data_IF_798261378987
#
_entry.id   IF_798261378987
#
_cell.length_a   1.000
_cell.length_b   1.000
_cell.length_c   1.000
_cell.angle_alpha   90.00
_cell.angle_beta   90.00
_cell.angle_gamma   90.00
#
_symmetry.space_group_name_H-M   'P 1'
#
loop_
_entity.id
_entity.type
_entity.pdbx_description
1 polymer ?
#
# COMPACT_ATOMS: atom_id res chain seq x y z
N UNK A 1 41.48 -26.48 -35.18
CA UNK A 1 43.01 -25.35 -34.87
C UNK A 1 42.25 -24.22 -35.69
N UNK A 2 41.95 -23.20 -35.28
CA UNK A 2 41.64 -21.36 -35.62
C UNK A 2 41.25 -21.03 -34.65
N UNK A 3 42.08 -20.31 -33.95
CA UNK A 3 41.75 -18.96 -32.99
C UNK A 3 41.25 -17.92 -33.88
N UNK A 4 40.30 -17.29 -32.91
CA UNK A 4 40.30 -16.40 -33.44
C UNK A 4 40.95 -15.20 -32.40
N UNK A 5 41.48 -14.05 -32.34
CA UNK A 5 42.01 -12.89 -31.74
C UNK A 5 40.64 -12.19 -31.03
N UNK A 6 40.65 -11.59 -29.84
CA UNK A 6 40.58 -10.34 -29.31
C UNK A 6 41.53 -9.19 -28.94
N UNK A 7 40.97 -8.35 -29.49
CA UNK A 7 41.91 -7.31 -29.25
C UNK A 7 41.23 -6.49 -28.39
N UNK A 8 41.89 -6.34 -27.54
CA UNK A 8 41.74 -5.36 -26.21
C UNK A 8 42.42 -4.09 -27.02
N UNK A 9 41.84 -3.00 -26.59
CA UNK A 9 42.47 -1.31 -27.06
C UNK A 9 42.30 -0.40 -25.52
N UNK A 10 43.25 -1.06 -24.91
CA UNK A 10 43.29 0.93 -24.20
C UNK A 10 43.56 1.97 -24.49
N UNK A 11 42.81 3.18 -24.01
CA UNK A 11 42.86 4.43 -24.20
C UNK A 11 43.01 5.29 -22.99
N UNK A 12 44.32 5.57 -22.43
CA UNK A 12 44.64 6.70 -21.25
C UNK A 12 44.94 7.90 -21.07
N UNK A 13 44.69 8.98 -20.28
CA UNK A 13 45.66 10.22 -20.37
C UNK A 13 44.75 11.01 -21.01
N UNK A 14 44.47 12.09 -20.54
CA UNK A 14 45.37 13.48 -19.92
C UNK A 14 44.60 14.36 -19.22
N UNK A 15 43.68 14.84 -17.75
CA UNK A 15 44.53 16.15 -16.59
C UNK A 15 45.01 17.08 -17.28
N UNK A 16 44.67 17.96 -16.54
CA UNK A 16 45.23 19.51 -16.39
C UNK A 16 43.66 20.30 -16.27
N UNK A 17 43.49 21.20 -15.27
CA UNK A 17 44.51 21.70 -14.07
C UNK A 17 44.45 23.16 -13.99
N UNK A 18 44.46 24.37 -13.28
CA UNK A 18 44.23 26.14 -13.11
C UNK A 18 42.57 26.47 -13.36
N UNK A 19 42.47 27.66 -12.93
CA UNK A 19 43.32 28.34 -11.48
C UNK A 19 41.72 29.44 -11.19
N UNK A 20 41.80 29.57 -9.77
CA UNK A 20 42.23 30.67 -8.83
C UNK A 20 41.45 32.01 -9.54
N UNK A 21 40.92 32.54 -8.45
CA UNK A 21 40.95 34.02 -8.35
C UNK A 21 39.40 34.16 -7.38
N UNK A 22 39.84 34.59 -5.95
CA UNK A 22 40.04 35.57 -4.95
C UNK A 22 38.99 37.32 -5.72
N UNK A 23 37.77 37.01 -4.97
CA UNK A 23 38.51 38.43 -4.23
C UNK A 23 37.26 39.11 -3.29
N UNK A 24 37.92 39.36 -2.18
CA UNK A 24 37.09 39.79 -0.87
C UNK A 24 37.28 41.44 -1.09
N UNK A 25 36.40 42.33 -0.28
CA UNK A 25 36.33 43.40 0.60
C UNK A 25 35.38 44.20 0.79
N UNK A 26 34.80 44.19 1.51
CA UNK A 26 35.51 45.01 3.15
C UNK A 26 34.83 46.57 2.87
N UNK A 27 34.77 46.64 4.19
CA UNK A 27 34.60 48.73 4.82
C UNK A 27 33.45 49.38 3.87
N UNK A 28 32.52 50.23 4.08
CA UNK A 28 32.24 50.65 5.37
C UNK A 28 31.65 51.51 5.73
N UNK A 29 30.16 52.09 5.99
CA UNK A 29 30.39 53.26 7.10
C UNK A 29 29.16 53.72 8.05
N UNK A 30 29.28 54.09 9.12
CA UNK A 30 28.50 54.44 10.12
C UNK A 30 27.80 55.71 9.96
N UNK A 31 26.89 55.52 10.58
CA UNK A 31 26.38 57.29 11.53
C UNK A 31 24.55 57.04 12.00
N UNK A 32 24.13 56.52 12.91
CA UNK A 32 24.20 57.54 14.44
C UNK A 32 23.10 58.15 14.67
N UNK A 33 21.97 57.77 15.49
CA UNK A 33 21.19 58.67 15.96
C UNK A 33 19.94 59.66 15.61
N UNK A 34 19.11 59.02 16.02
CA UNK A 34 18.33 60.12 17.51
C UNK A 34 16.56 59.38 17.92
N UNK A 35 16.97 59.36 19.15
CA UNK A 35 15.74 58.83 20.44
C UNK A 35 14.89 59.68 20.53
N UNK A 36 13.74 59.05 20.38
CA UNK A 36 12.68 59.77 21.14
C UNK A 36 11.24 58.64 21.81
N UNK A 37 11.40 57.56 22.93
CA UNK A 37 9.79 57.95 23.65
C UNK A 37 9.57 59.03 25.11
N UNK A 38 9.03 58.65 25.63
CA UNK A 38 7.70 57.77 25.68
C UNK A 38 6.47 58.87 25.88
N UNK A 39 5.33 58.71 25.79
CA UNK A 39 3.78 58.78 26.52
C UNK A 39 2.62 57.52 26.80
N UNK A 40 3.16 57.33 28.20
CA UNK A 40 2.10 56.56 28.83
C UNK A 40 0.39 57.40 28.61
N UNK A 41 -0.71 56.37 28.18
CA UNK A 41 -2.11 56.63 28.78
C UNK A 41 -2.80 55.12 29.08
N UNK A 42 -2.86 55.20 30.45
CA UNK A 42 -3.51 54.08 31.23
C UNK A 42 -5.02 53.67 31.23
N UNK A 43 -5.59 52.32 31.41
CA UNK A 43 -6.55 51.80 30.68
C UNK A 43 -7.92 52.37 31.04
N UNK A 44 -8.66 52.60 30.11
CA UNK A 44 -10.11 53.00 30.25
C UNK A 44 -11.35 51.49 29.89
N UNK A 45 -12.02 51.31 30.98
CA UNK A 45 -13.34 50.22 31.15
C UNK A 45 -13.88 50.51 30.75
N UNK A 46 -14.96 49.69 29.35
CA UNK A 46 -16.23 49.76 29.23
C UNK A 46 -16.82 48.42 28.68
N UNK A 47 -17.71 48.67 29.38
CA UNK A 47 -18.94 47.39 29.94
C UNK A 47 -19.83 47.25 28.50
N UNK A 48 -20.06 45.74 28.46
CA UNK A 48 -21.31 45.33 27.90
C UNK A 48 -21.48 45.81 25.97
N UNK A 49 -21.48 44.76 25.69
CA UNK A 49 -22.40 44.08 24.33
C UNK A 49 -21.96 42.82 24.63
N UNK A 50 -22.59 41.64 25.26
CA UNK A 50 -23.10 40.14 24.23
C UNK A 50 -22.92 39.91 22.86
N UNK A 51 -22.03 39.65 22.37
CA UNK A 51 -22.80 38.69 20.83
C UNK A 51 -22.01 37.41 20.94
N UNK A 52 -23.01 36.27 21.48
CA UNK A 52 -22.92 35.22 20.77
C UNK A 52 -21.99 34.33 20.44
N UNK A 53 -21.33 33.55 21.16
CA UNK A 53 -20.65 32.40 21.12
C UNK A 53 -21.62 31.50 19.69
N UNK A 54 -21.07 32.25 18.88
CA UNK A 54 -21.72 30.70 17.91
C UNK A 54 -20.42 30.66 16.89
N UNK A 55 -19.22 30.44 17.11
CA UNK A 55 -18.76 29.21 16.60
C UNK A 55 -18.92 28.63 15.21
N UNK A 56 -19.01 28.80 13.87
CA UNK A 56 -20.09 28.33 13.12
C UNK A 56 -19.04 27.13 12.68
N UNK A 57 -19.43 25.88 13.45
CA UNK A 57 -19.19 24.76 12.97
C UNK A 57 -20.36 24.18 11.75
N UNK A 58 -20.23 25.16 11.01
CA UNK A 58 -21.00 24.72 9.82
C UNK A 58 -20.07 23.66 8.89
N UNK A 59 -20.69 22.75 10.13
CA UNK A 59 -20.54 20.87 9.33
C UNK A 59 -21.78 21.07 8.12
N UNK A 60 -21.92 21.03 6.67
CA UNK A 60 -22.37 21.06 6.13
C UNK A 60 -22.69 19.67 6.17
N UNK A 61 -23.60 19.06 6.55
CA UNK A 61 -23.66 17.71 6.58
C UNK A 61 -23.73 17.36 5.23
N UNK A 62 -23.29 17.08 4.27
CA UNK A 62 -23.66 16.82 2.92
C UNK A 62 -24.58 15.64 2.68
N UNK A 63 -25.45 16.29 2.19
CA UNK A 63 -27.37 15.71 2.11
C UNK A 63 -27.03 14.12 1.15
N UNK A 64 -26.80 13.31 1.60
CA UNK A 64 -26.63 11.75 1.07
C UNK A 64 -28.26 11.55 0.32
N UNK A 65 -28.04 10.96 -0.56
CA UNK A 65 -29.02 10.76 -1.99
C UNK A 65 -29.12 9.54 -1.61
N UNK A 66 -30.94 9.23 -1.74
CA UNK A 66 -30.70 7.55 -2.09
C UNK A 66 -30.87 6.53 -1.24
N UNK A 67 -31.23 5.12 -1.27
CA UNK A 67 -31.58 4.44 0.22
C UNK A 67 -29.70 3.94 -0.13
N UNK A 68 -29.54 3.26 1.57
CA UNK A 68 -28.42 2.53 1.62
C UNK A 68 -27.86 1.54 1.00
N UNK A 69 -26.89 1.19 0.90
CA UNK A 69 -26.52 0.18 -0.10
C UNK A 69 -25.17 0.11 0.17
N UNK A 70 -25.14 -1.89 0.56
CA UNK A 70 -24.06 -2.25 1.01
C UNK A 70 -22.73 -3.11 0.09
N UNK A 71 -21.94 -2.34 0.06
CA UNK A 71 -20.48 -2.19 -0.88
C UNK A 71 -19.10 -2.80 0.20
N UNK A 72 -18.47 -3.76 -0.79
CA UNK A 72 -16.67 -3.57 0.11
C UNK A 72 -16.12 -3.61 -0.93
N UNK A 73 -14.54 -3.34 -0.60
CA UNK A 73 -13.48 -3.29 -0.85
C UNK A 73 -12.18 -3.31 0.03
N UNK A 74 -11.20 -3.16 -0.81
CA UNK A 74 -9.88 -2.74 0.11
C UNK A 74 -9.56 -1.54 0.15
N UNK A 75 -9.38 -0.92 1.47
CA UNK A 75 -9.44 0.50 1.79
C UNK A 75 -7.64 0.94 1.71
N UNK A 76 -7.83 2.37 0.39
CA UNK A 76 -6.46 2.93 -0.12
C UNK A 76 -6.65 3.75 0.67
N UNK A 77 -5.92 4.78 1.54
CA UNK A 77 -5.59 6.14 2.67
C UNK A 77 -4.60 6.73 1.46
N UNK A 78 -5.22 7.96 0.94
CA UNK A 78 -4.81 9.28 0.68
C UNK A 78 -3.52 10.30 1.35
N UNK A 79 -2.69 10.60 1.13
CA UNK A 79 -1.98 11.24 2.03
C UNK A 79 -2.58 12.35 2.81
N UNK A 80 -3.91 13.07 2.28
CA UNK A 80 -4.62 14.03 3.24
C UNK A 80 -5.63 13.36 4.19
N UNK A 81 -5.24 12.03 4.32
CA UNK A 81 -6.43 11.56 5.57
C UNK A 81 -7.23 10.97 5.08
N UNK A 82 -8.06 10.70 4.21
CA UNK A 82 -9.32 10.65 3.04
C UNK A 82 -8.72 9.01 2.72
N UNK A 83 -9.85 8.31 2.35
CA UNK A 83 -9.86 7.43 1.47
C UNK A 83 -10.42 6.83 0.19
N UNK A 84 -10.44 5.86 -0.02
CA UNK A 84 -11.34 5.13 -1.09
C UNK A 84 -11.25 3.26 -0.92
N UNK A 85 -12.18 2.62 -0.95
CA UNK A 85 -12.76 1.78 -1.16
C UNK A 85 -12.07 1.51 -2.75
N UNK A 86 -11.74 0.55 -3.17
CA UNK A 86 -11.14 -0.56 -4.08
C UNK A 86 -11.33 -1.73 -4.39
N UNK A 87 -12.87 -1.69 -5.14
CA UNK A 87 -12.77 -2.89 -5.59
C UNK A 87 -12.19 -4.25 -6.18
N UNK A 88 -12.24 -5.43 -6.48
CA UNK A 88 -11.59 -6.47 -6.87
C UNK A 88 -11.82 -6.66 -8.07
N UNK A 89 -13.13 -6.28 -8.52
CA UNK A 89 -14.07 -6.73 -9.92
C UNK A 89 -13.51 -5.14 -10.59
N UNK A 90 -12.74 -4.33 -10.40
CA UNK A 90 -12.27 -3.56 -11.21
C UNK A 90 -10.63 -3.40 -11.54
N UNK A 91 -10.02 -4.64 -10.32
CA UNK A 91 -8.32 -4.69 -10.29
C UNK A 91 -7.82 -4.21 -9.74
N UNK A 92 -8.68 -3.43 -8.76
CA UNK A 92 -8.47 -1.88 -7.35
C UNK A 92 -7.73 -1.31 -8.64
N UNK A 93 -7.80 -0.55 -9.63
CA UNK A 93 -8.27 0.94 -10.36
C UNK A 93 -8.87 1.69 -9.59
N UNK A 94 -8.24 2.81 -9.59
CA UNK A 94 -9.03 4.23 -9.40
C UNK A 94 -9.89 4.00 -10.15
N UNK A 95 -11.56 4.14 -9.68
CA UNK A 95 -12.36 4.85 -10.51
C UNK A 95 -13.30 6.01 -10.02
N UNK A 96 -14.13 6.75 -10.91
CA UNK A 96 -14.88 7.65 -9.79
C UNK A 96 -15.93 7.30 -9.09
N UNK A 97 -16.55 5.64 -9.26
CA UNK A 97 -17.68 5.50 -8.89
C UNK A 97 -17.05 4.61 -7.12
N UNK A 98 -15.72 4.90 -7.20
CA UNK A 98 -15.03 4.15 -5.75
C UNK A 98 -15.59 5.12 -4.54
N UNK A 99 -16.18 4.05 -3.40
CA UNK A 99 -16.55 4.66 -2.10
C UNK A 99 -15.94 5.20 -1.39
N UNK A 100 -15.74 6.90 -1.30
CA UNK A 100 -15.36 8.03 -0.24
C UNK A 100 -15.38 7.24 1.04
N UNK A 101 -14.69 7.59 1.75
CA UNK A 101 -13.80 7.34 3.41
C UNK A 101 -13.47 8.38 3.90
N UNK A 102 -14.16 9.23 4.50
CA UNK A 102 -14.25 10.66 5.46
C UNK A 102 -13.14 10.00 6.30
N UNK A 103 -12.26 11.44 6.58
CA UNK A 103 -10.91 11.59 7.47
C UNK A 103 -11.41 11.47 8.98
N UNK A 104 -13.13 11.47 8.70
CA UNK A 104 -13.28 11.16 10.62
C UNK A 104 -13.17 9.68 10.51
N UNK A 105 -13.99 8.86 9.53
CA UNK A 105 -14.35 7.42 9.81
C UNK A 105 -12.87 7.00 10.20
N UNK A 106 -11.72 7.30 8.79
CA UNK A 106 -10.63 6.83 9.23
C UNK A 106 -9.97 7.11 10.53
N UNK A 107 -10.11 7.97 11.02
CA UNK A 107 -9.65 8.36 12.59
C UNK A 107 -10.17 7.87 13.29
N UNK A 108 -11.41 7.88 13.68
CA UNK A 108 -12.27 6.77 14.56
C UNK A 108 -12.43 5.75 14.64
N UNK A 109 -12.17 5.08 13.33
CA UNK A 109 -11.81 3.49 13.42
C UNK A 109 -10.51 3.28 13.36
N UNK A 110 -9.38 3.95 13.29
CA UNK A 110 -7.88 3.97 13.50
C UNK A 110 -7.73 3.34 11.94
N UNK A 111 -8.85 3.22 10.99
CA UNK A 111 -8.56 2.53 9.57
C UNK A 111 -6.62 2.71 8.87
N UNK A 112 -6.35 1.94 8.17
CA UNK A 112 -5.16 1.64 7.28
C UNK A 112 -5.40 0.94 6.34
N UNK A 113 -4.21 1.39 5.19
CA UNK A 113 -3.96 0.95 4.10
C UNK A 113 -4.43 -0.84 4.27
N UNK A 114 -4.78 -1.22 3.01
CA UNK A 114 -4.73 -2.46 2.97
C UNK A 114 -6.26 -3.48 3.41
N UNK A 115 -7.13 -2.76 4.55
CA UNK A 115 -7.93 -3.23 5.34
C UNK A 115 -9.27 -3.66 4.15
N UNK A 116 -9.63 -4.53 4.36
CA UNK A 116 -11.39 -5.29 3.88
C UNK A 116 -12.59 -4.66 4.49
N UNK A 117 -12.90 -3.92 3.77
CA UNK A 117 -14.21 -2.88 4.34
C UNK A 117 -15.36 -3.50 3.67
N UNK A 118 -16.14 -4.07 4.92
CA UNK A 118 -17.58 -4.15 4.53
C UNK A 118 -18.80 -3.11 4.87
N UNK A 119 -19.01 -1.98 4.32
CA UNK A 119 -19.71 -1.07 4.51
C UNK A 119 -20.77 -1.07 3.91
N UNK A 120 -21.92 0.25 4.84
CA UNK A 120 -23.17 0.73 3.75
C UNK A 120 -22.75 2.16 3.61
N UNK A 121 -23.10 2.23 2.49
CA UNK A 121 -22.90 3.82 1.90
C UNK A 121 -24.01 4.05 1.30
N UNK A 122 -23.58 5.78 0.92
CA UNK A 122 -25.41 6.46 0.05
C UNK A 122 -24.29 6.83 -0.89
N UNK A 123 -25.32 7.57 -1.89
CA UNK A 123 -25.03 8.79 -2.99
C UNK A 123 -24.59 10.10 -2.34
N UNK A 124 -23.88 10.12 -2.22
CA UNK A 124 -23.31 11.82 -2.29
C UNK A 124 -23.24 12.38 -3.60
N UNK A 125 -22.98 14.14 -3.52
CA UNK A 125 -23.20 14.46 -4.70
C UNK A 125 -21.78 14.61 -5.39
N UNK A 126 -20.64 13.78 -5.08
CA UNK A 126 -19.39 13.40 -5.57
C UNK A 126 -19.20 12.09 -5.69
N UNK A 127 -20.11 11.24 -5.93
CA UNK A 127 -20.02 9.50 -5.76
C UNK A 127 -20.38 9.23 -4.17
N UNK A 128 -20.76 7.88 -4.62
CA UNK A 128 -20.74 6.85 -3.41
C UNK A 128 -19.78 7.64 -1.85
N UNK A 129 -20.49 7.32 -0.69
CA UNK A 129 -19.66 7.93 0.47
C UNK A 129 -20.12 6.81 1.85
N UNK A 130 -18.89 6.39 2.01
CA UNK A 130 -19.46 5.48 3.50
C UNK A 130 -20.03 5.93 4.69
N UNK A 131 -21.22 5.58 4.80
CA UNK A 131 -22.06 6.09 6.05
C UNK A 131 -21.79 5.25 7.43
N UNK A 132 -21.93 3.86 7.16
CA UNK A 132 -21.73 2.79 8.58
C UNK A 132 -20.98 1.96 7.95
N UNK A 133 -19.63 1.68 9.00
CA UNK A 133 -18.84 -0.09 8.88
C UNK A 133 -19.90 -0.93 9.39
N UNK A 134 -19.55 -1.68 8.31
CA UNK A 134 -20.17 -2.91 9.61
C UNK A 134 -18.97 -4.00 9.67
N UNK A 135 -17.92 -4.14 9.05
CA UNK A 135 -17.13 -5.02 9.27
C UNK A 135 -15.72 -5.07 8.41
N UNK A 136 -14.37 -5.19 9.26
CA UNK A 136 -13.15 -5.17 8.97
C UNK A 136 -12.32 -6.26 9.19
N UNK A 137 -11.95 -6.62 7.80
CA UNK A 137 -11.71 -8.43 7.81
C UNK A 137 -12.33 -9.06 8.32
N UNK A 138 -13.64 -9.49 8.52
CA UNK A 138 -14.08 -10.13 8.77
C UNK A 138 -14.74 -10.13 10.30
N UNK A 139 -14.28 -9.34 10.85
CA UNK A 139 -14.62 -8.60 12.39
C UNK A 139 -15.57 -7.48 12.44
N UNK A 140 -15.63 -7.17 13.75
CA UNK A 140 -16.48 -5.80 14.30
C UNK A 140 -15.50 -5.16 14.02
N UNK A 141 -16.24 -3.62 13.73
CA UNK A 141 -15.44 -2.16 13.63
C UNK A 141 -14.50 -2.12 15.08
N UNK A 142 -15.57 -2.76 16.49
CA UNK A 142 -14.81 -2.00 17.59
C UNK A 142 -13.89 -2.97 18.20
N UNK A 143 -13.42 -4.61 17.87
CA UNK A 143 -12.69 -5.31 18.25
C UNK A 143 -11.54 -5.08 17.55
N UNK A 144 -11.03 -4.89 15.81
CA UNK A 144 -10.02 -4.28 15.50
C UNK A 144 -9.84 -3.07 15.84
N UNK A 145 -10.23 -2.38 16.61
CA UNK A 145 -8.94 -0.94 17.04
C UNK A 145 -8.72 -1.58 18.38
N UNK A 146 -8.33 -2.55 19.02
CA UNK A 146 -7.89 -3.49 19.88
C UNK A 146 -6.90 -3.96 19.46
N UNK A 147 -6.48 -4.16 18.24
CA UNK A 147 -5.87 -5.45 17.94
C UNK A 147 -3.84 -5.00 17.75
N UNK A 148 -3.20 -5.37 17.81
CA UNK A 148 -1.94 -5.16 17.42
C UNK A 148 -1.15 -4.81 16.43
N UNK A 149 -0.20 -3.73 16.11
CA UNK A 149 0.02 -3.50 14.93
C UNK A 149 1.36 -4.66 14.23
N UNK A 150 1.58 -5.12 12.98
CA UNK A 150 2.09 -5.76 12.28
C UNK A 150 3.13 -5.85 12.75
N UNK A 151 3.76 -4.28 12.80
CA UNK A 151 5.08 -4.03 13.18
C UNK A 151 5.22 -4.14 14.84
N UNK A 152 4.67 -4.40 15.56
CA UNK A 152 4.58 -4.43 17.29
C UNK A 152 4.64 -6.10 17.12
N UNK A 153 4.19 -7.52 15.92
CA UNK A 153 4.68 -8.52 16.33
C UNK A 153 6.03 -9.01 15.65
N UNK A 154 6.36 -9.62 17.35
CA UNK A 154 7.62 -10.39 17.03
C UNK A 154 7.91 -11.52 16.23
N UNK A 155 9.13 -11.37 15.48
CA UNK A 155 9.69 -11.89 14.07
C UNK A 155 9.93 -13.36 15.00
N UNK A 156 9.62 -14.15 14.68
CA UNK A 156 10.38 -15.80 14.77
C UNK A 156 10.29 -16.42 14.02
N UNK A 157 11.26 -17.89 13.68
CA UNK A 157 11.58 -18.33 12.55
C UNK A 157 10.35 -19.28 12.36
N UNK A 158 10.45 -20.06 10.86
CA UNK A 158 9.08 -21.19 10.80
C UNK A 158 8.89 -22.09 11.49
N UNK A 159 8.32 -22.43 11.93
CA UNK A 159 7.83 -23.53 13.22
C UNK A 159 6.87 -24.75 12.98
N UNK A 160 6.28 -23.90 12.02
CA UNK A 160 4.93 -24.98 11.50
C UNK A 160 5.35 -25.07 9.70
N UNK A 161 5.50 -26.29 9.73
CA UNK A 161 5.73 -27.06 8.30
C UNK A 161 4.53 -26.48 7.23
N UNK A 162 4.27 -25.98 6.11
CA UNK A 162 3.64 -26.28 4.80
C UNK A 162 3.88 -27.36 4.08
N UNK A 163 3.16 -28.45 4.10
CA UNK A 163 3.28 -29.59 3.00
C UNK A 163 2.58 -29.41 2.14
N UNK A 164 3.41 -29.60 0.79
CA UNK A 164 3.52 -29.65 -0.23
C UNK A 164 2.70 -30.44 -1.33
N UNK A 165 2.87 -31.76 -0.71
CA UNK A 165 2.65 -33.02 -1.60
C UNK A 165 1.33 -33.36 -1.33
N UNK A 166 0.41 -33.36 -2.68
CA UNK A 166 -0.87 -33.45 -3.11
C UNK A 166 -0.98 -34.73 -3.57
N UNK A 167 -1.01 -35.12 -4.50
CA UNK A 167 -1.27 -36.64 -5.43
C UNK A 167 -0.28 -36.84 -6.43
N UNK A 168 -0.15 -38.65 -5.94
CA UNK A 168 1.37 -39.07 -6.38
C UNK A 168 1.61 -39.07 -7.45
N UNK A 169 1.50 -38.31 -8.52
CA UNK A 169 1.93 -37.71 -9.79
C UNK A 169 1.92 -36.41 -9.71
N UNK A 170 1.92 -35.57 -9.03
CA UNK A 170 2.34 -34.30 -8.56
C UNK A 170 3.89 -34.16 -8.26
N UNK A 171 4.91 -34.85 -8.96
CA UNK A 171 6.71 -35.05 -8.81
C UNK A 171 6.59 -32.95 -7.86
N UNK A 172 6.12 -32.32 -8.56
CA UNK A 172 6.97 -31.11 -8.49
C UNK A 172 6.75 -30.54 -7.28
N UNK A 173 5.78 -30.60 -6.29
CA UNK A 173 5.61 -30.57 -5.14
C UNK A 173 5.95 -31.96 -4.06
N UNK A 174 6.27 -32.95 -4.17
CA UNK A 174 6.90 -34.02 -3.42
C UNK A 174 8.46 -33.83 -3.61
N UNK A 175 8.79 -32.90 -4.51
CA UNK A 175 10.51 -32.54 -4.63
C UNK A 175 10.78 -31.67 -3.92
N UNK A 176 9.81 -30.76 -3.86
CA UNK A 176 10.05 -29.45 -3.17
C UNK A 176 9.82 -29.71 -1.33
N UNK A 177 8.68 -30.68 -1.14
CA UNK A 177 8.53 -31.27 0.18
C UNK A 177 9.86 -31.95 0.77
N UNK A 178 10.83 -32.55 -0.16
CA UNK A 178 12.18 -32.92 0.28
C UNK A 178 13.27 -32.24 0.00
N UNK A 179 13.11 -31.22 -0.83
CA UNK A 179 14.59 -30.65 -1.52
C UNK A 179 14.63 -29.53 -0.38
N UNK A 180 13.79 -28.63 -0.32
CA UNK A 180 13.01 -27.32 0.51
C UNK A 180 12.17 -26.90 0.95
N UNK A 181 11.51 -27.94 1.93
CA UNK A 181 10.67 -28.23 2.97
C UNK A 181 10.29 -26.24 3.19
N UNK A 182 8.58 -25.87 2.76
CA UNK A 182 8.07 -24.63 3.47
C UNK A 182 7.56 -24.49 4.60
N UNK A 183 7.70 -23.28 5.49
CA UNK A 183 7.07 -23.43 6.38
C UNK A 183 6.39 -22.03 7.05
N UNK A 184 5.19 -21.86 7.48
CA UNK A 184 4.92 -20.70 7.67
C UNK A 184 5.64 -19.45 8.56
N UNK A 185 5.45 -18.75 7.28
CA UNK A 185 6.60 -17.43 7.86
C UNK A 185 7.99 -17.37 6.90
N UNK A 186 8.27 -18.60 6.18
CA UNK A 186 8.98 -18.77 4.74
C UNK A 186 9.43 -17.50 4.16
N UNK A 187 10.46 -17.58 3.76
CA UNK A 187 11.35 -16.09 3.02
C UNK A 187 11.89 -17.15 1.80
N UNK A 188 10.92 -17.37 0.82
CA UNK A 188 11.92 -17.87 -0.33
C UNK A 188 12.05 -17.61 -1.71
N UNK A 189 13.32 -17.79 -2.56
CA UNK A 189 13.14 -17.11 -3.79
C UNK A 189 13.33 -18.47 -4.36
N UNK A 190 12.87 -18.45 -5.46
CA UNK A 190 12.96 -19.34 -6.73
C UNK A 190 13.68 -18.63 -7.89
N UNK A 191 14.87 -19.16 -8.10
CA UNK A 191 15.67 -19.09 -8.97
C UNK A 191 15.68 -19.50 -10.21
N UNK A 192 15.09 -19.65 -11.66
CA UNK A 192 15.05 -20.10 -12.50
C UNK A 192 15.69 -19.03 -13.84
N UNK A 193 15.66 -19.45 -14.60
CA UNK A 193 16.17 -19.22 -16.08
C UNK A 193 14.55 -19.09 -16.57
N UNK A 194 14.86 -18.22 -18.11
CA UNK A 194 13.35 -17.82 -18.91
C UNK A 194 13.11 -19.42 -19.44
N UNK A 195 11.84 -19.97 -19.42
CA UNK A 195 10.91 -20.54 -19.71
C UNK A 195 11.69 -22.14 -19.26
N UNK A 196 11.52 -21.87 -17.53
CA UNK A 196 12.26 -23.29 -17.26
C UNK A 196 10.78 -23.45 -16.46
N UNK A 197 9.81 -23.48 -16.11
CA UNK A 197 8.40 -23.76 -15.47
C UNK A 197 8.37 -23.19 -14.01
N UNK A 198 8.80 -21.94 -14.27
CA UNK A 198 8.42 -20.83 -13.15
C UNK A 198 7.21 -21.00 -12.58
N UNK A 199 6.53 -20.26 -13.66
CA UNK A 199 4.99 -20.22 -13.58
C UNK A 199 4.13 -21.29 -13.20
N UNK A 200 4.47 -22.88 -13.51
CA UNK A 200 3.97 -24.27 -13.59
C UNK A 200 4.80 -23.81 -11.85
N UNK A 201 5.85 -24.33 -11.48
CA UNK A 201 6.11 -24.43 -9.79
C UNK A 201 5.13 -23.28 -9.58
N UNK A 202 4.79 -22.33 -9.25
CA UNK A 202 4.28 -21.59 -8.64
C UNK A 202 3.18 -21.73 -8.49
N UNK A 203 2.09 -21.96 -9.35
CA UNK A 203 0.50 -22.42 -9.71
C UNK A 203 1.04 -23.96 -8.87
N UNK A 204 1.64 -25.10 -8.56
CA UNK A 204 1.10 -26.13 -8.34
C UNK A 204 1.44 -26.27 -6.76
N UNK A 205 2.52 -24.65 -5.80
CA UNK A 205 2.90 -23.95 -5.31
C UNK A 205 1.16 -23.69 -4.14
N UNK A 206 0.89 -22.95 -5.41
CA UNK A 206 -0.34 -22.49 -4.72
C UNK A 206 -1.98 -23.22 -4.73
N UNK A 207 -1.95 -24.28 -5.74
CA UNK A 207 -2.72 -25.12 -5.65
C UNK A 207 -2.27 -26.30 -4.32
N UNK A 208 -1.43 -26.71 -4.32
CA UNK A 208 -1.44 -27.03 -3.10
C UNK A 208 -1.41 -26.81 -1.65
N UNK A 209 -1.03 -25.63 -1.34
CA UNK A 209 -1.61 -24.61 0.24
C UNK A 209 -3.10 -24.53 0.06
N UNK A 210 -3.65 -23.93 -0.93
CA UNK A 210 -5.27 -24.58 -0.80
C UNK A 210 -6.00 -25.57 -0.51
N UNK A 211 -5.04 -26.87 -1.41
CA UNK A 211 -5.39 -28.10 -1.28
C UNK A 211 -5.49 -28.76 0.31
N UNK A 212 -4.31 -28.33 1.07
CA UNK A 212 -3.54 -28.79 2.25
C UNK A 212 -3.63 -27.59 3.45
N UNK A 213 -4.24 -26.66 2.98
CA UNK A 213 -4.22 -25.84 4.37
C UNK A 213 -5.37 -24.92 3.98
N UNK A 214 -6.38 -25.08 4.42
CA UNK A 214 -8.06 -24.33 4.40
C UNK A 214 -7.78 -23.09 5.46
N UNK A 215 -6.80 -23.25 6.53
CA UNK A 215 -6.81 -21.93 7.17
C UNK A 215 -5.79 -21.08 6.48
N UNK A 216 -5.35 -21.26 5.90
CA UNK A 216 -3.88 -20.35 4.90
C UNK A 216 -5.26 -19.59 3.82
N UNK A 217 -4.66 -18.38 3.88
CA UNK A 217 -4.85 -17.15 2.52
C UNK A 217 -4.11 -17.06 1.37
N UNK A 218 -4.36 -17.92 0.33
CA UNK A 218 -3.38 -17.69 -0.52
C UNK A 218 -3.40 -16.02 -1.54
N UNK A 219 -2.86 -15.92 -1.90
CA UNK A 219 -2.63 -14.36 -1.95
C UNK A 219 -1.23 -14.14 -3.78
N UNK A 220 -1.82 -14.29 -4.62
CA UNK A 220 -0.88 -14.02 -5.84
C UNK A 220 -0.61 -12.39 -6.33
N UNK A 221 0.62 -12.05 -6.49
CA UNK A 221 0.81 -10.71 -7.01
C UNK A 221 1.88 -11.16 -8.43
N UNK A 222 1.40 -10.69 -9.67
CA UNK A 222 1.83 -10.97 -10.65
C UNK A 222 2.02 -8.74 -11.07
N UNK A 223 3.26 -8.71 -11.28
CA UNK A 223 3.97 -7.48 -11.67
C UNK A 223 4.85 -7.23 -13.20
N UNK A 224 4.59 -6.84 -13.94
CA UNK A 224 5.35 -6.64 -14.95
C UNK A 224 5.06 -7.98 -15.62
N UNK A 225 4.02 -8.43 -15.87
CA UNK A 225 3.61 -9.98 -16.46
C UNK A 225 3.13 -9.92 -17.38
N UNK A 226 2.81 -11.15 -18.41
CA UNK A 226 2.04 -10.75 -20.04
C UNK A 226 0.21 -11.11 -19.38
N UNK A 227 -0.08 -10.32 -19.93
CA UNK A 227 -1.59 -10.45 -19.83
C UNK A 227 -2.54 -11.99 -20.00
N UNK A 228 -2.09 -12.93 -20.32
CA UNK A 228 -2.64 -14.05 -20.80
C UNK A 228 -2.20 -15.21 -19.51
N UNK A 229 -0.92 -14.62 -19.16
CA UNK A 229 -0.48 -15.49 -17.85
C UNK A 229 -1.27 -15.02 -17.16
N UNK A 230 -1.39 -13.96 -16.23
CA UNK A 230 -2.48 -13.56 -15.38
C UNK A 230 -3.74 -13.95 -15.48
N UNK A 231 -4.54 -13.87 -16.62
CA UNK A 231 -5.39 -14.94 -17.22
C UNK A 231 -5.46 -16.22 -16.75
N UNK A 232 -3.81 -17.07 -17.06
CA UNK A 232 -4.45 -18.63 -16.78
C UNK A 232 -4.00 -18.76 -15.55
N UNK A 233 -3.55 -17.80 -14.63
CA UNK A 233 -3.51 -18.08 -13.29
C UNK A 233 -4.25 -18.06 -12.29
N UNK A 234 -5.53 -16.88 -13.00
CA UNK A 234 -6.95 -16.18 -12.41
C UNK A 234 -7.53 -18.13 -12.61
N UNK A 235 -7.44 -18.39 -13.77
CA UNK A 235 -8.41 -19.45 -13.62
C UNK A 235 -8.21 -20.68 -13.39
N UNK A 236 -6.77 -20.71 -13.27
CA UNK A 236 -6.21 -21.94 -12.28
C UNK A 236 -6.20 -21.87 -10.84
N UNK A 237 -6.29 -20.46 -10.09
CA UNK A 237 -6.61 -20.75 -8.80
C UNK A 237 -7.76 -19.85 -8.34
N UNK A 238 -9.21 -20.29 -8.50
CA UNK A 238 -10.01 -19.56 -8.57
C UNK A 238 -10.48 -18.73 -7.07
N UNK A 239 -9.56 -19.62 -5.90
CA UNK A 239 -10.11 -19.69 -4.97
C UNK A 239 -8.55 -18.23 -4.02
N UNK A 240 -7.51 -17.95 -5.13
CA UNK A 240 -6.32 -17.17 -4.83
C UNK A 240 -7.05 -15.48 -4.78
N UNK A 241 -6.60 -14.78 -4.07
CA UNK A 241 -6.77 -13.23 -4.61
C UNK A 241 -5.64 -12.91 -5.11
N UNK A 242 -6.22 -12.81 -6.44
CA UNK A 242 -4.71 -12.55 -7.18
C UNK A 242 -5.28 -10.65 -7.53
N UNK A 243 -3.92 -10.29 -7.46
CA UNK A 243 -3.50 -9.33 -7.51
C UNK A 243 -2.62 -9.13 -8.64
N UNK A 244 -3.03 -8.53 -10.01
CA UNK A 244 -2.41 -8.34 -11.19
C UNK A 244 -1.95 -6.73 -11.89
N UNK A 245 -0.65 -6.21 -12.25
CA UNK A 245 -0.57 -4.94 -13.34
C UNK A 245 0.62 -6.08 -14.29
N UNK A 246 0.10 -5.57 -15.20
CA UNK A 246 0.06 -6.60 -16.33
C UNK A 246 1.37 -5.42 -16.92
N UNK A 247 2.61 -6.05 -17.86
CA UNK A 247 3.55 -5.25 -18.51
C UNK A 247 3.20 -4.13 -19.48
N UNK A 248 1.81 -3.79 -20.00
CA UNK A 248 1.51 -2.58 -20.28
C UNK A 248 0.99 -1.48 -19.60
N UNK A 249 1.19 -1.58 -18.08
CA UNK A 249 1.02 -0.27 -17.17
C UNK A 249 2.37 0.14 -17.26
N UNK A 250 1.80 1.92 -16.10
CA UNK A 250 2.98 2.30 -16.23
C UNK A 250 3.79 1.81 -14.79
N UNK A 251 5.14 1.98 -14.40
CA UNK A 251 5.87 1.66 -13.14
C UNK A 251 5.23 2.26 -12.14
N UNK A 252 4.43 3.27 -11.79
CA UNK A 252 3.58 3.58 -10.57
C UNK A 252 2.50 2.90 -10.37
N UNK A 253 1.73 2.09 -11.44
CA UNK A 253 1.04 1.19 -11.42
C UNK A 253 1.46 -0.44 -11.01
N UNK A 254 2.81 -0.46 -11.02
CA UNK A 254 3.45 -1.65 -10.37
C UNK A 254 3.95 -1.66 -9.00
N UNK A 255 3.74 -0.57 -8.53
CA UNK A 255 4.31 0.01 -7.41
C UNK A 255 2.92 -0.14 -6.65
N UNK A 256 1.93 0.71 -7.09
CA UNK A 256 0.64 1.00 -6.55
C UNK A 256 0.36 -0.59 -6.09
N UNK A 257 0.06 -1.52 -6.87
CA UNK A 257 -0.71 -2.83 -6.92
C UNK A 257 0.21 -3.43 -5.52
N UNK A 258 1.69 -3.53 -5.83
CA UNK A 258 2.64 -4.25 -5.09
C UNK A 258 2.52 -3.80 -3.40
N UNK A 259 1.85 -2.60 -3.35
CA UNK A 259 2.10 -1.83 -2.36
C UNK A 259 0.50 -2.09 -1.89
N UNK A 260 -0.68 -2.08 -2.74
CA UNK A 260 -1.73 -2.78 -1.90
C UNK A 260 -1.65 -3.97 -1.28
N UNK A 261 -1.04 -5.19 -2.38
CA UNK A 261 -0.70 -6.79 -2.07
C UNK A 261 -0.07 -6.75 -0.58
N UNK A 262 1.09 -6.23 -0.26
CA UNK A 262 1.75 -6.51 0.95
C UNK A 262 1.29 -5.78 2.05
N UNK A 263 0.03 -4.28 1.84
CA UNK A 263 -0.29 -4.08 3.24
C UNK A 263 -1.75 -4.88 3.47
N UNK A 264 -2.34 -5.28 2.52
CA UNK A 264 -3.40 -6.50 2.34
C UNK A 264 -2.82 -7.84 3.63
N UNK A 265 -1.63 -8.10 3.03
CA UNK A 265 -1.12 -9.32 3.86
C UNK A 265 -0.90 -9.48 4.98
N UNK A 266 -0.17 -7.85 4.85
CA UNK A 266 -0.37 -7.54 6.80
C UNK A 266 -1.39 -7.51 7.35
N UNK A 267 -2.70 -6.70 6.85
CA UNK A 267 -3.85 -6.66 7.47
C UNK A 267 -4.06 -8.22 7.88
N UNK A 268 -4.60 -9.10 6.94
CA UNK A 268 -4.57 -10.66 7.04
C UNK A 268 -3.73 -11.14 8.48
N UNK A 269 -2.17 -10.65 8.55
CA UNK A 269 -1.49 -11.23 9.77
C UNK A 269 -2.01 -10.16 11.03
N UNK A 270 -2.34 -9.76 11.18
CA UNK A 270 -3.29 -8.69 12.13
C UNK A 270 -4.26 -9.62 12.52
N UNK A 271 -5.02 -9.94 12.02
CA UNK A 271 -6.00 -10.37 12.01
C UNK A 271 -6.74 -11.56 12.30
#
# INVERSE_FOLDING_TARGET
MSETEIKDSDNKVNVGKKSEDNNASASSSSSREKKKSPKSRGPKPNRNAKKSKSSRDNHFKEELLGPPTEQEGILEISGKGFGFLREPSKDFRQTPDDVFVTPEIVRNFGLRDGLWVKAETRMGRRGPQLTKLLDINGRDPNEFKTMPWFEELKAVNPDRRLQMETDKDRMTTRIIDLISPVGRGQRGLIVAPPRSGKTTILQHMAESVIKNHSGVKVMVLLVDERPEEVTELRRALPEAEIYASSNDMEVKMHCRIAQIAIERAKRLVES
#
